data_IF_183191541981
#
_entry.id   IF_183191541981
#
_cell.length_a   1.000
_cell.length_b   1.000
_cell.length_c   1.000
_cell.angle_alpha   90.00
_cell.angle_beta   90.00
_cell.angle_gamma   90.00
#
_symmetry.space_group_name_H-M   'P 1'
#
loop_
_entity.id
_entity.type
_entity.pdbx_description
1 polymer ?
#
# COMPACT_ATOMS: atom_id res chain seq x y z
N UNK A 1 22.73 -2.95 -14.39
CA UNK A 1 22.38 -4.14 -13.70
C UNK A 1 21.10 -4.87 -14.34
N UNK A 2 21.54 -6.04 -13.95
CA UNK A 2 20.50 -7.23 -14.36
C UNK A 2 19.28 -7.21 -14.08
N UNK A 3 17.73 -7.10 -14.62
CA UNK A 3 16.52 -6.34 -14.00
C UNK A 3 16.14 -8.08 -13.85
N UNK A 4 16.06 -8.48 -12.29
CA UNK A 4 15.96 -9.96 -11.61
C UNK A 4 14.52 -9.86 -11.86
N UNK A 5 13.52 -10.80 -12.70
CA UNK A 5 12.21 -10.88 -12.36
C UNK A 5 12.27 -11.36 -11.23
N UNK A 6 10.98 -10.86 -10.71
CA UNK A 6 10.10 -11.41 -9.33
C UNK A 6 9.76 -13.21 -9.25
N UNK A 7 10.26 -13.79 -8.22
CA UNK A 7 9.87 -14.93 -8.55
C UNK A 7 8.28 -15.04 -7.64
N UNK A 8 7.67 -16.62 -7.82
CA UNK A 8 6.59 -16.66 -7.64
C UNK A 8 5.88 -16.34 -6.37
N UNK A 9 6.95 -16.28 -5.34
CA UNK A 9 7.00 -16.61 -3.92
C UNK A 9 6.63 -14.57 -3.38
N UNK A 10 8.18 -14.09 -4.03
CA UNK A 10 7.77 -12.43 -4.24
C UNK A 10 6.81 -11.99 -4.44
N UNK A 11 6.18 -12.42 -6.05
CA UNK A 11 5.05 -11.97 -6.45
C UNK A 11 3.89 -12.17 -5.56
N UNK A 12 3.68 -13.13 -4.99
CA UNK A 12 2.41 -13.67 -3.86
C UNK A 12 2.62 -12.66 -2.50
N UNK A 13 3.97 -12.35 -1.84
CA UNK A 13 4.19 -11.61 -1.00
C UNK A 13 3.62 -9.80 -0.99
N UNK A 14 4.40 -9.19 -3.04
CA UNK A 14 3.47 -8.43 -2.95
C UNK A 14 2.18 -8.13 -3.23
N UNK A 15 1.42 -9.18 -3.63
CA UNK A 15 -0.20 -9.30 -3.30
C UNK A 15 -0.52 -9.22 -1.90
N UNK A 16 0.10 -9.86 -1.36
CA UNK A 16 -0.57 -9.79 -0.03
C UNK A 16 -0.12 -8.65 0.65
N UNK A 17 0.98 -8.15 0.33
CA UNK A 17 1.29 -6.85 1.11
C UNK A 17 0.48 -5.23 0.44
N UNK A 18 0.41 -5.59 -0.93
CA UNK A 18 -1.24 -4.85 -1.63
C UNK A 18 -2.46 -4.50 -1.19
N UNK A 19 -2.83 -6.12 -0.84
CA UNK A 19 -4.01 -6.07 -0.10
C UNK A 19 -4.11 -5.34 1.36
N UNK A 20 -2.88 -5.38 2.16
CA UNK A 20 -3.12 -5.23 3.51
C UNK A 20 -2.68 -3.49 3.89
N UNK A 21 -1.49 -3.25 2.68
CA UNK A 21 -1.68 -1.70 2.34
C UNK A 21 -3.03 -1.18 2.30
N UNK A 22 -3.96 -1.84 0.78
CA UNK A 22 -5.21 -1.04 0.56
C UNK A 22 -6.20 -1.44 1.48
N UNK A 23 -6.77 -2.56 2.22
CA UNK A 23 -7.51 -2.70 3.85
C UNK A 23 -7.19 -1.62 5.02
N UNK A 24 -5.78 -1.52 5.19
CA UNK A 24 -5.22 -0.66 5.81
C UNK A 24 -5.51 0.89 5.67
N UNK A 25 -5.21 1.17 4.77
CA UNK A 25 -6.00 2.90 4.04
C UNK A 25 -7.46 3.44 4.06
N UNK A 26 -8.37 1.73 3.46
CA UNK A 26 -9.74 2.62 3.48
C UNK A 26 -9.89 2.59 5.18
N UNK A 27 -9.41 1.65 6.34
CA UNK A 27 -9.95 1.59 7.57
C UNK A 27 -9.03 3.08 7.88
N UNK A 28 -8.14 3.48 7.77
CA UNK A 28 -7.32 4.75 8.60
C UNK A 28 -8.43 5.71 7.83
N UNK A 29 -8.88 5.70 6.13
CA UNK A 29 -9.77 7.20 5.67
C UNK A 29 -10.96 7.08 6.20
N UNK A 30 -11.56 5.98 6.65
CA UNK A 30 -12.76 5.96 7.02
C UNK A 30 -12.77 6.39 8.49
N UNK A 31 -11.84 5.79 9.39
CA UNK A 31 -11.77 6.69 10.96
C UNK A 31 -11.57 7.76 10.78
N UNK A 32 -10.84 8.51 9.47
CA UNK A 32 -10.29 10.17 9.53
C UNK A 32 -11.67 10.87 9.58
N UNK A 33 -12.77 10.03 8.74
CA UNK A 33 -13.59 10.80 8.41
C UNK A 33 -15.01 11.59 9.66
N UNK A 34 -14.12 10.47 10.74
CA UNK A 34 -15.54 9.96 11.86
C UNK A 34 -14.79 10.66 13.42
N UNK A 35 -13.19 10.89 13.10
CA UNK A 35 -12.85 11.16 14.44
C UNK A 35 -12.80 12.36 14.78
N UNK A 36 -13.08 12.75 16.10
CA UNK A 36 -13.02 14.18 16.27
C UNK A 36 -11.94 14.70 17.12
N UNK A 37 -10.74 13.63 17.28
CA UNK A 37 -9.62 13.94 18.01
C UNK A 37 -8.80 14.29 16.89
N UNK A 38 -7.99 15.91 16.92
CA UNK A 38 -7.26 16.49 15.88
C UNK A 38 -6.13 15.70 15.93
N UNK A 39 -5.24 15.11 16.91
CA UNK A 39 -3.87 14.98 16.76
C UNK A 39 -4.16 13.24 16.02
N UNK A 40 -5.12 12.44 16.53
CA UNK A 40 -5.55 11.14 15.91
C UNK A 40 -6.11 11.43 14.08
N UNK A 41 -6.69 12.83 14.16
CA UNK A 41 -7.11 12.80 12.89
C UNK A 41 -5.53 12.84 11.94
N UNK A 42 -4.88 13.45 12.44
CA UNK A 42 -3.61 14.11 11.83
C UNK A 42 -2.66 12.82 11.50
N UNK A 43 -2.71 11.88 12.52
CA UNK A 43 -2.14 10.81 11.99
C UNK A 43 -2.60 9.72 11.49
N UNK A 44 -3.87 9.81 11.17
CA UNK A 44 -4.82 8.70 10.15
C UNK A 44 -4.40 9.54 8.65
N UNK A 45 -4.33 10.84 8.97
CA UNK A 45 -3.89 11.44 7.56
C UNK A 45 -2.98 10.45 7.14
N UNK A 46 -1.55 11.34 7.83
CA UNK A 46 0.22 10.21 7.21
C UNK A 46 -0.31 9.25 6.68
N UNK A 47 -0.86 8.12 7.11
CA UNK A 47 -1.15 6.92 6.97
C UNK A 47 -1.56 6.71 6.34
N UNK A 48 -2.70 7.36 5.57
CA UNK A 48 -3.57 7.41 4.22
C UNK A 48 -2.56 7.82 3.48
N UNK A 49 -1.84 8.98 3.41
CA UNK A 49 -1.01 9.47 2.70
C UNK A 49 0.50 8.57 2.46
N UNK A 50 0.72 7.92 3.22
CA UNK A 50 1.81 6.73 3.05
C UNK A 50 1.37 5.18 2.54
N UNK A 51 0.17 4.99 3.38
CA UNK A 51 -0.30 4.06 2.59
C UNK A 51 -0.33 4.01 0.87
N UNK A 52 -0.67 5.16 0.57
CA UNK A 52 -1.41 5.25 -0.76
C UNK A 52 -0.04 5.28 -1.88
N UNK A 53 1.09 6.12 -1.25
CA UNK A 53 2.36 5.84 -2.18
C UNK A 53 3.13 4.11 -2.09
N UNK A 54 2.81 3.84 -0.91
CA UNK A 54 3.07 2.20 -0.68
C UNK A 54 2.29 1.21 -1.99
N UNK A 55 0.95 1.96 -1.86
CA UNK A 55 0.19 0.85 -2.67
C UNK A 55 0.67 1.23 -3.88
N UNK A 56 0.64 2.38 -4.20
CA UNK A 56 1.51 2.64 -6.37
C UNK A 56 2.71 1.83 -6.40
N UNK A 57 3.52 1.90 -5.69
CA UNK A 57 5.07 1.41 -5.52
C UNK A 57 5.31 -0.11 -5.48
N UNK A 58 4.08 -1.00 -4.72
CA UNK A 58 3.78 -2.41 -5.03
C UNK A 58 3.10 -2.35 -6.67
N UNK A 59 2.09 -1.63 -6.74
CA UNK A 59 1.45 -2.04 -8.23
C UNK A 59 2.83 -1.53 -8.58
N UNK A 60 3.55 -0.94 -9.05
CA UNK A 60 4.61 -0.63 -10.19
C UNK A 60 5.77 -2.08 -9.90
N UNK A 61 5.60 -2.76 -9.18
CA UNK A 61 6.44 -3.49 -8.94
C UNK A 61 5.83 -5.20 -9.43
N UNK A 62 4.87 -5.25 -9.08
CA UNK A 62 3.38 -6.16 -10.17
C UNK A 62 3.82 -5.91 -11.78
N UNK A 63 3.42 -4.63 -11.99
CA UNK A 63 3.48 -4.08 -13.77
C UNK A 63 4.59 -4.59 -14.02
N UNK A 64 5.32 -4.39 -13.34
CA UNK A 64 7.37 -4.87 -14.06
C UNK A 64 7.38 -5.74 -14.01
N UNK A 65 6.26 -6.55 -13.52
CA UNK A 65 6.75 -8.06 -13.51
C UNK A 65 6.31 -8.51 -14.87
N UNK A 66 5.11 -8.40 -14.69
CA UNK A 66 3.97 -8.98 -15.67
C UNK A 66 4.12 -8.95 -17.11
N UNK A 67 5.40 -8.62 -17.92
CA UNK A 67 5.62 -8.44 -19.20
C UNK A 67 7.03 -9.39 -19.47
N UNK A 68 7.23 -10.40 -19.01
CA UNK A 68 8.59 -10.89 -19.24
C UNK A 68 8.00 -12.77 -19.26
#
# INVERSE_FOLDING_TARGET
MTQQNLTIHETMEIHELLNFKTVGMTKSKLIQGLVFDQDLKALLERNVQQSMRAVNSLQSLLTNNQYH
#
